data_IF_296698459794
#
_entry.id   IF_296698459794
#
_cell.length_a   1.000
_cell.length_b   1.000
_cell.length_c   1.000
_cell.angle_alpha   90.00
_cell.angle_beta   90.00
_cell.angle_gamma   90.00
#
_symmetry.space_group_name_H-M   'P 1'
#
loop_
_entity.id
_entity.type
_entity.pdbx_description
1 polymer ?
#
# COMPACT_ATOMS: atom_id res chain seq x y z
N UNK A 1 -5.37 -13.27 1.79
CA UNK A 1 -5.79 -12.36 2.12
C UNK A 1 -4.60 -11.26 2.80
N UNK A 2 -5.06 -9.86 1.80
CA UNK A 2 -3.68 -8.98 2.49
C UNK A 2 -4.31 -7.60 3.06
N UNK A 3 -4.05 -7.90 4.25
CA UNK A 3 -4.66 -6.78 5.19
C UNK A 3 -3.46 -5.63 5.08
N UNK A 4 -3.77 -4.44 4.93
CA UNK A 4 -3.32 -3.44 5.10
C UNK A 4 -3.82 -2.26 5.84
N UNK A 5 -3.24 -2.43 6.82
CA UNK A 5 -3.20 -1.60 8.15
C UNK A 5 -2.36 -0.32 8.11
N UNK A 6 -2.63 0.77 8.25
CA UNK A 6 -1.75 2.27 8.54
C UNK A 6 -2.46 2.97 9.70
N UNK A 7 -0.87 2.15 10.81
CA UNK A 7 -1.30 3.06 12.28
C UNK A 7 -0.50 4.14 12.75
N UNK A 8 -1.15 5.61 12.86
CA UNK A 8 -0.51 6.43 12.11
C UNK A 8 0.64 6.97 13.58
N UNK A 9 1.37 7.50 12.87
CA UNK A 9 2.67 8.49 13.87
C UNK A 9 3.06 9.83 12.42
N UNK A 10 2.55 10.82 13.40
CA UNK A 10 2.76 12.29 12.69
C UNK A 10 2.33 12.86 11.52
N UNK A 11 2.19 14.34 11.88
CA UNK A 11 1.27 15.24 10.83
C UNK A 11 1.54 15.56 9.54
N UNK A 12 2.24 15.52 8.99
CA UNK A 12 2.86 15.94 7.95
C UNK A 12 2.55 14.11 6.75
N UNK A 13 2.63 12.99 7.33
CA UNK A 13 2.32 12.11 7.11
C UNK A 13 0.60 11.54 6.71
N UNK A 14 0.10 12.61 7.39
CA UNK A 14 -1.24 12.14 7.66
C UNK A 14 -2.39 11.93 6.63
N UNK A 15 -2.05 13.03 5.19
CA UNK A 15 -3.05 13.17 3.81
C UNK A 15 -2.47 12.21 3.26
N UNK A 16 -1.04 11.88 3.18
CA UNK A 16 -0.15 11.59 2.51
C UNK A 16 -0.03 9.45 2.48
N UNK A 17 -0.17 9.00 3.97
CA UNK A 17 -0.59 8.06 4.07
C UNK A 17 -2.08 7.56 3.63
N UNK A 18 -2.94 7.98 3.86
CA UNK A 18 -4.30 7.78 3.29
C UNK A 18 -4.10 7.63 2.03
N UNK A 19 -3.71 8.95 1.14
CA UNK A 19 -3.98 8.47 0.08
C UNK A 19 -2.84 7.87 -0.43
N UNK A 20 -1.46 7.41 -0.36
CA UNK A 20 -0.79 6.37 -0.67
C UNK A 20 -1.25 4.94 -0.68
N UNK A 21 -2.30 4.86 0.96
CA UNK A 21 -2.51 3.67 1.09
C UNK A 21 -3.93 2.98 -0.21
N UNK A 22 -4.51 3.99 -0.40
CA UNK A 22 -5.61 4.20 -1.78
C UNK A 22 -4.94 3.82 -3.35
N UNK A 23 -4.22 5.26 -3.14
CA UNK A 23 -3.05 4.90 -4.47
C UNK A 23 -2.90 3.69 -4.90
N UNK A 24 -1.94 2.46 -3.72
CA UNK A 24 -1.67 1.46 -4.17
C UNK A 24 -2.61 0.25 -3.94
N UNK A 25 -3.79 0.53 -3.24
CA UNK A 25 -4.90 -0.40 -3.67
C UNK A 25 -5.36 -0.15 -5.64
N UNK A 26 -5.71 1.13 -6.22
CA UNK A 26 -5.59 1.50 -6.95
C UNK A 26 -4.79 0.59 -8.27
N UNK A 27 -3.57 0.92 -8.04
CA UNK A 27 -2.45 0.21 -8.57
C UNK A 27 -2.83 -1.11 -8.67
N UNK A 28 -3.06 -2.28 -7.36
CA UNK A 28 -3.49 -3.56 -7.54
C UNK A 28 -4.22 -4.09 -7.78
N UNK A 29 -5.46 -2.72 -8.08
CA UNK A 29 -6.47 -3.45 -8.92
C UNK A 29 -6.73 -3.61 -10.24
N UNK A 30 -5.53 -2.41 -10.54
CA UNK A 30 -5.67 -2.23 -12.15
C UNK A 30 -4.71 -3.01 -13.06
N UNK A 31 -3.59 -3.32 -11.66
CA UNK A 31 -2.78 -4.23 -12.94
C UNK A 31 -3.10 -5.54 -12.33
N UNK A 32 -4.72 -5.77 -12.65
CA UNK A 32 -5.29 -7.08 -12.07
C UNK A 32 -4.88 -7.98 -10.90
N UNK A 33 -4.22 -7.70 -10.02
CA UNK A 33 -3.42 -8.09 -8.90
C UNK A 33 -4.02 -8.42 -7.59
N UNK A 34 -5.18 -7.49 -7.25
CA UNK A 34 -6.09 -8.14 -6.65
C UNK A 34 -7.14 -7.24 -6.46
N UNK A 35 -8.35 -7.75 -6.01
CA UNK A 35 -9.61 -7.68 -6.02
C UNK A 35 -10.34 -6.78 -4.82
N UNK A 36 -10.65 -6.14 -4.51
CA UNK A 36 -11.20 -5.22 -3.13
C UNK A 36 -12.22 -5.93 -2.42
N UNK A 37 -11.88 -6.53 -1.40
CA UNK A 37 -13.29 -7.08 -0.32
C UNK A 37 -14.05 -6.02 0.61
N UNK A 38 -13.34 -5.18 1.10
CA UNK A 38 -13.45 -4.24 2.07
C UNK A 38 -13.23 -2.98 1.77
N UNK A 39 -13.49 -1.80 2.29
CA UNK A 39 -13.10 -0.35 2.67
C UNK A 39 -13.63 -0.53 3.51
N UNK A 40 -12.92 0.56 4.81
CA UNK A 40 -13.78 0.61 5.88
C UNK A 40 -12.75 2.28 6.34
N UNK A 41 -13.87 3.14 6.40
CA UNK A 41 -12.79 4.26 6.94
C UNK A 41 -13.80 4.32 8.78
N UNK A 42 -13.01 4.65 10.05
CA UNK A 42 -13.15 5.22 10.97
C UNK A 42 -12.79 6.41 11.48
N UNK A 43 -13.02 6.85 12.38
CA UNK A 43 -11.87 7.44 13.62
C UNK A 43 -11.68 7.15 14.90
N UNK A 44 -10.13 6.73 15.19
CA UNK A 44 -9.79 6.43 15.96
C UNK A 44 -9.16 7.64 16.99
N UNK A 45 -9.22 7.90 18.64
CA UNK A 45 -9.18 8.43 19.77
C UNK A 45 -7.53 8.21 19.42
N UNK A 46 -6.60 9.26 19.25
CA UNK A 46 -4.93 8.78 19.19
C UNK A 46 -4.66 9.77 20.97
N UNK A 47 -4.25 9.61 21.85
CA UNK A 47 -3.52 10.12 22.51
C UNK A 47 -2.30 10.63 22.56
N UNK A 48 -2.25 11.84 22.11
CA UNK A 48 -1.14 12.71 21.81
C UNK A 48 -0.70 13.38 23.18
N UNK A 49 -0.32 12.43 23.76
CA UNK A 49 0.86 13.07 25.04
C UNK A 49 1.87 14.97 24.74
N UNK A 50 2.02 14.69 23.56
CA UNK A 50 2.19 16.59 23.70
C UNK A 50 1.48 17.75 23.35
N UNK A 51 0.18 17.22 23.21
CA UNK A 51 -0.94 18.28 23.22
C UNK A 51 -1.97 17.97 24.24
N UNK A 52 -1.81 17.68 25.41
CA UNK A 52 -2.61 17.08 26.84
C UNK A 52 -4.05 16.79 26.51
N UNK A 53 -4.83 16.56 24.78
CA UNK A 53 -6.01 16.32 24.63
C UNK A 53 -6.18 15.37 23.75
N UNK A 54 -6.73 14.39 23.64
CA UNK A 54 -7.43 12.87 22.70
C UNK A 54 -7.78 13.89 21.57
N UNK A 55 -6.94 13.45 20.81
CA UNK A 55 -7.44 13.42 19.07
C UNK A 55 -7.73 12.60 17.94
N UNK A 56 -8.74 12.65 17.83
CA UNK A 56 -9.80 11.70 16.72
C UNK A 56 -8.94 12.24 15.45
N UNK A 57 -8.35 11.18 15.25
CA UNK A 57 -7.48 10.42 14.07
C UNK A 57 -8.35 9.78 13.22
N UNK A 58 -8.31 10.15 11.49
CA UNK A 58 -9.29 8.81 10.63
C UNK A 58 -8.17 7.52 10.54
N UNK A 59 -9.14 6.39 10.15
CA UNK A 59 -8.60 5.81 9.98
C UNK A 59 -8.55 4.61 9.03
N UNK A 60 -8.17 4.05 8.14
CA UNK A 60 -9.06 3.86 7.06
C UNK A 60 -8.14 2.22 6.88
N UNK A 61 -8.84 1.28 6.31
CA UNK A 61 -8.73 -0.47 6.26
C UNK A 61 -9.00 -0.75 5.20
N UNK A 62 -8.40 -1.27 4.15
CA UNK A 62 -8.68 -1.60 2.75
C UNK A 62 -8.07 -3.24 3.15
N UNK A 63 -9.07 -4.03 2.65
CA UNK A 63 -8.77 -6.03 2.71
C UNK A 63 -8.95 -6.36 1.25
N UNK A 64 -7.28 -6.37 0.86
CA UNK A 64 -7.53 -6.88 -0.80
C UNK A 64 -7.23 -9.15 -0.85
N UNK A 65 -8.35 -9.11 -1.56
CA UNK A 65 -8.03 -10.38 -2.00
C UNK A 65 -7.23 -11.18 -3.15
N UNK A 66 -6.55 -11.54 -3.08
CA UNK A 66 -5.20 -12.22 -4.53
C UNK A 66 -6.48 -12.53 -5.95
N UNK A 67 -6.34 -12.32 -6.72
CA UNK A 67 -6.66 -12.64 -8.26
C UNK A 67 -5.87 -14.44 -8.07
N UNK A 68 -6.29 -14.78 -9.19
CA UNK A 68 -6.25 -16.12 -9.79
C UNK A 68 -4.75 -15.65 -10.21
N UNK A 69 -4.57 -14.63 -11.28
CA UNK A 69 -3.01 -14.23 -11.61
C UNK A 69 -2.30 -14.11 -11.33
N UNK A 70 -2.17 -13.45 -10.00
CA UNK A 70 -1.22 -12.57 -8.86
C UNK A 70 -0.05 -13.73 -9.14
N UNK A 71 -0.03 -14.62 -8.66
CA UNK A 71 1.13 -15.50 -8.77
C UNK A 71 1.97 -15.58 -9.79
N UNK A 72 1.33 -15.33 -11.13
CA UNK A 72 1.61 -15.54 -12.68
C UNK A 72 2.39 -13.97 -12.89
N UNK A 73 1.78 -13.17 -12.38
CA UNK A 73 1.85 -11.86 -13.17
C UNK A 73 3.43 -11.59 -11.90
N UNK A 74 3.45 -11.70 -11.07
CA UNK A 74 4.70 -11.26 -10.03
C UNK A 74 5.97 -12.29 -10.42
N UNK A 75 5.52 -13.45 -10.89
CA UNK A 75 6.64 -14.35 -11.75
C UNK A 75 7.40 -13.66 -12.96
N UNK A 76 6.21 -12.76 -13.67
CA UNK A 76 6.69 -12.33 -14.83
C UNK A 76 7.43 -11.12 -14.88
N UNK A 77 6.72 -10.13 -13.58
CA UNK A 77 7.39 -9.22 -13.50
C UNK A 77 9.09 -9.30 -12.18
N UNK A 78 8.99 -10.29 -11.97
CA UNK A 78 10.87 -10.95 -11.71
C UNK A 78 11.54 -11.09 -12.82
N UNK A 79 11.23 -12.11 -13.87
CA UNK A 79 11.27 -11.85 -15.09
C UNK A 79 11.77 -10.93 -15.59
N UNK A 80 11.04 -9.95 -15.96
CA UNK A 80 11.14 -8.61 -16.46
C UNK A 80 12.58 -8.19 -15.95
N UNK A 81 12.55 -7.94 -14.66
CA UNK A 81 13.14 -7.34 -13.49
C UNK A 81 14.79 -7.78 -13.59
N UNK A 82 14.81 -9.37 -13.53
CA UNK A 82 16.13 -10.04 -14.04
C UNK A 82 16.59 -9.32 -15.57
N UNK A 83 15.69 -9.59 -16.57
CA UNK A 83 16.40 -9.09 -17.82
C UNK A 83 16.85 -7.72 -17.77
N UNK A 84 16.04 -6.52 -17.10
CA UNK A 84 16.14 -5.18 -17.04
C UNK A 84 17.95 -5.36 -16.06
N UNK A 85 18.04 -5.82 -15.11
CA UNK A 85 19.22 -5.54 -14.18
C UNK A 85 20.47 -6.66 -14.98
N UNK A 86 20.29 -7.58 -15.94
CA UNK A 86 21.44 -8.08 -16.95
C UNK A 86 21.67 -7.16 -18.24
N UNK A 87 20.52 -6.00 -18.78
CA UNK A 87 20.71 -5.08 -20.05
C UNK A 87 21.77 -3.96 -19.11
N UNK A 88 21.89 -3.60 -18.34
CA UNK A 88 22.17 -2.26 -17.21
C UNK A 88 23.71 -2.43 -16.72
N UNK A 89 24.16 -4.10 -17.03
CA UNK A 89 25.81 -4.67 -16.57
C UNK A 89 26.41 -4.42 -17.71
N UNK A 90 26.36 -3.59 -19.29
CA UNK A 90 27.92 -4.07 -20.33
C UNK A 90 27.53 -2.64 -20.66
N UNK A 91 27.57 -1.21 -20.00
CA UNK A 91 28.21 0.32 -20.23
C UNK A 91 28.65 0.40 -18.96
N UNK A 92 29.87 0.02 -18.09
CA UNK A 92 30.88 0.82 -17.68
C UNK A 92 32.02 -0.47 -18.02
N UNK A 93 32.72 0.03 -19.26
CA UNK A 93 34.05 -0.81 -19.67
C UNK A 93 34.90 0.84 -19.99
#
# INVERSE_FOLDING_TARGET
MVLVKCELMNLLLILSAIATVVTVAEILKNNGLAVEKKIMTSTVDVNDESRGRPMQKAKIEIVLGKTENFDELMAAAAEEREVAAAEDGEEQG
#
